data_IF_623388599611
#
_entry.id   IF_623388599611
#
_cell.length_a   1.000
_cell.length_b   1.000
_cell.length_c   1.000
_cell.angle_alpha   90.00
_cell.angle_beta   90.00
_cell.angle_gamma   90.00
#
_symmetry.space_group_name_H-M   'P 1'
#
loop_
_entity.id
_entity.type
_entity.pdbx_description
1 polymer ?
#
# COMPACT_ATOMS: atom_id res chain seq x y z
N UNK A 1 23.91 -33.75 22.54
CA UNK A 1 23.18 -32.31 22.92
C UNK A 1 23.71 -30.98 21.96
N UNK A 2 24.48 -31.70 20.82
CA UNK A 2 25.59 -30.76 19.54
C UNK A 2 24.31 -30.64 18.58
N UNK A 3 23.50 -32.06 18.09
CA UNK A 3 22.54 -32.09 16.81
C UNK A 3 21.19 -31.19 16.84
N UNK A 4 20.61 -31.16 18.11
CA UNK A 4 19.25 -30.32 18.18
C UNK A 4 20.25 -28.66 18.21
N UNK A 5 21.31 -28.25 18.32
CA UNK A 5 21.44 -26.67 18.51
C UNK A 5 22.10 -26.70 16.71
N UNK A 6 22.71 -27.40 16.28
CA UNK A 6 22.98 -27.73 15.01
C UNK A 6 22.16 -27.58 13.78
N UNK A 7 21.33 -27.94 14.12
CA UNK A 7 19.85 -28.17 13.37
C UNK A 7 19.27 -26.93 13.15
N UNK A 8 19.20 -26.25 15.11
CA UNK A 8 18.38 -24.77 14.84
C UNK A 8 19.02 -23.63 14.28
N UNK A 9 20.70 -24.02 14.45
CA UNK A 9 21.64 -22.62 13.80
C UNK A 9 21.40 -23.14 12.15
N UNK A 10 20.99 -24.19 11.28
CA UNK A 10 21.05 -24.41 10.01
C UNK A 10 19.40 -24.07 9.85
N UNK A 11 18.61 -23.70 10.97
CA UNK A 11 17.22 -23.65 10.30
C UNK A 11 17.19 -21.88 10.64
N UNK A 12 18.01 -21.21 11.52
CA UNK A 12 18.23 -20.20 11.64
C UNK A 12 18.71 -19.39 9.88
N UNK A 13 20.10 -20.00 10.20
CA UNK A 13 20.49 -19.58 8.87
C UNK A 13 20.07 -19.72 7.72
N UNK A 14 18.83 -20.60 7.31
CA UNK A 14 17.94 -20.43 5.92
C UNK A 14 16.83 -19.29 5.94
N UNK A 15 16.49 -19.58 7.27
CA UNK A 15 15.71 -17.95 7.39
C UNK A 15 16.33 -16.70 7.17
N UNK A 16 17.76 -16.54 7.77
CA UNK A 16 18.47 -15.43 7.49
C UNK A 16 19.03 -15.35 5.89
N UNK A 17 19.02 -16.37 5.62
CA UNK A 17 19.43 -16.33 3.99
C UNK A 17 18.04 -16.13 3.23
N UNK A 18 17.13 -16.62 3.29
CA UNK A 18 15.45 -16.14 2.56
C UNK A 18 15.12 -14.83 2.43
N UNK A 19 15.02 -14.72 3.84
CA UNK A 19 14.28 -13.46 5.14
C UNK A 19 14.66 -12.01 4.17
N UNK A 20 16.04 -11.84 3.62
CA UNK A 20 16.71 -10.58 3.60
C UNK A 20 16.72 -10.81 1.57
N UNK A 21 15.78 -10.66 1.12
CA UNK A 21 15.89 -10.10 -0.35
C UNK A 21 16.21 -8.44 0.08
N UNK A 22 17.07 -8.10 -0.22
CA UNK A 22 16.71 -6.37 -0.74
C UNK A 22 15.96 -6.24 -1.73
N UNK A 23 15.20 -6.47 -1.73
CA UNK A 23 14.08 -6.08 -2.67
C UNK A 23 14.74 -4.63 -3.09
N UNK A 24 14.86 -4.73 -4.74
CA UNK A 24 15.01 -3.06 -5.62
C UNK A 24 14.01 -2.33 -5.16
N UNK A 25 14.38 -0.98 -5.05
CA UNK A 25 13.56 -0.25 -4.95
C UNK A 25 12.52 -0.31 -5.86
N UNK A 26 11.37 -0.56 -5.84
CA UNK A 26 10.30 -0.83 -7.04
C UNK A 26 10.07 0.45 -7.48
N UNK A 27 10.54 1.09 -8.10
CA UNK A 27 10.47 2.79 -8.92
C UNK A 27 10.36 2.24 -10.76
N UNK A 28 8.88 2.62 -10.93
CA UNK A 28 8.82 2.75 -11.93
C UNK A 28 9.18 4.11 -12.94
N UNK A 29 10.02 3.71 -13.72
CA UNK A 29 10.86 4.94 -14.47
C UNK A 29 10.23 5.87 -14.89
N UNK A 30 9.12 5.43 -15.55
CA UNK A 30 8.23 6.09 -16.70
C UNK A 30 7.26 7.06 -15.39
N UNK A 31 7.11 6.49 -14.39
CA UNK A 31 5.98 6.72 -13.24
C UNK A 31 6.56 7.04 -12.08
N UNK A 32 7.48 7.93 -11.49
CA UNK A 32 8.32 8.34 -10.63
C UNK A 32 7.90 8.64 -9.17
N UNK A 33 6.53 9.02 -9.21
CA UNK A 33 5.92 9.53 -8.62
C UNK A 33 4.70 8.40 -7.63
N UNK A 34 4.96 7.34 -8.65
CA UNK A 34 4.07 5.97 -8.11
C UNK A 34 4.56 4.97 -7.11
N UNK A 35 3.94 4.59 -6.60
CA UNK A 35 4.24 3.87 -5.67
C UNK A 35 3.94 2.54 -5.32
N UNK A 36 4.95 1.33 -5.13
CA UNK A 36 4.72 0.12 -5.04
C UNK A 36 3.92 -0.25 -3.98
N UNK A 37 2.57 -1.11 -4.35
CA UNK A 37 2.36 -2.04 -3.12
C UNK A 37 1.98 -3.05 -3.62
N UNK A 38 3.23 -4.02 -2.97
CA UNK A 38 3.32 -5.70 -2.99
C UNK A 38 4.07 -6.28 -2.37
N UNK A 39 4.37 -8.06 -2.37
CA UNK A 39 5.17 -8.53 -1.83
C UNK A 39 6.33 -9.35 -2.55
N UNK A 40 6.39 -10.73 -1.96
CA UNK A 40 7.39 -11.66 -2.55
C UNK A 40 6.45 -12.37 -3.88
N UNK A 41 5.08 -12.60 -3.63
CA UNK A 41 4.22 -13.07 -4.38
C UNK A 41 3.85 -11.72 -6.03
N UNK A 42 4.06 -10.68 -5.55
CA UNK A 42 3.93 -9.58 -6.92
C UNK A 42 3.33 -8.16 -6.47
N UNK A 43 2.85 -7.38 -6.98
CA UNK A 43 2.05 -6.18 -6.88
C UNK A 43 1.89 -5.52 -7.71
N UNK A 44 1.42 -3.88 -7.64
CA UNK A 44 1.28 -3.13 -8.33
C UNK A 44 1.84 -1.56 -7.79
N UNK A 45 1.90 -0.77 -8.84
CA UNK A 45 2.12 0.70 -8.33
C UNK A 45 1.00 1.62 -8.43
N UNK A 46 0.79 2.33 -7.36
CA UNK A 46 -0.19 3.37 -8.01
C UNK A 46 -0.07 4.04 -7.26
N UNK A 47 -0.25 5.34 -8.16
CA UNK A 47 -0.43 6.99 -8.55
C UNK A 47 -1.47 7.85 -8.39
N UNK A 48 -1.73 9.35 -7.70
CA UNK A 48 -2.11 9.91 -7.79
C UNK A 48 -1.74 10.98 -9.06
N UNK A 49 -2.43 11.18 -10.26
CA UNK A 49 -1.86 11.95 -10.96
C UNK A 49 -2.60 13.65 -11.40
N UNK A 50 -3.42 13.61 -11.03
CA UNK A 50 -4.40 14.57 -10.89
C UNK A 50 -5.25 14.63 -9.29
N UNK A 51 -5.19 16.24 -9.03
CA UNK A 51 -5.59 16.19 -7.72
C UNK A 51 -6.27 17.59 -7.75
N UNK A 52 -8.16 17.49 -7.97
CA UNK A 52 -9.16 18.90 -7.75
C UNK A 52 -10.27 18.06 -6.30
N UNK A 53 -9.37 18.49 -5.03
CA UNK A 53 -10.32 18.69 -3.88
C UNK A 53 -11.79 18.68 -4.02
N UNK A 54 -12.74 18.06 -3.21
CA UNK A 54 -12.30 16.57 -2.69
C UNK A 54 -12.00 15.88 -4.12
N UNK A 55 -11.67 15.36 -5.21
CA UNK A 55 -11.76 14.67 -5.81
C UNK A 55 -9.95 14.40 -6.68
N UNK A 56 -9.84 12.59 -6.41
CA UNK A 56 -8.39 12.52 -6.91
C UNK A 56 -8.41 12.05 -7.77
N UNK A 57 -7.74 11.56 -9.13
CA UNK A 57 -7.75 10.95 -10.32
C UNK A 57 -6.46 9.64 -9.68
N UNK A 58 -6.82 8.56 -9.59
CA UNK A 58 -5.48 7.43 -9.16
C UNK A 58 -5.79 6.82 -10.65
N UNK A 59 -4.47 6.45 -10.44
CA UNK A 59 -3.79 5.12 -11.91
C UNK A 59 -3.56 3.75 -10.98
N UNK A 60 -3.14 2.56 -11.40
CA UNK A 60 -3.49 1.77 -10.70
C UNK A 60 -2.39 0.76 -11.98
N UNK A 61 -1.22 0.37 -11.99
CA UNK A 61 -0.14 -0.42 -12.69
C UNK A 61 -0.36 -1.59 -12.28
N UNK A 62 0.72 -2.60 -13.41
CA UNK A 62 1.03 -3.94 -13.22
C UNK A 62 2.66 -3.54 -13.07
N UNK A 63 3.16 -4.31 -12.37
CA UNK A 63 4.66 -4.47 -12.39
C UNK A 63 5.23 -4.02 -13.88
N UNK A 64 4.62 -4.19 -14.82
CA UNK A 64 5.43 -4.22 -15.91
C UNK A 64 5.62 -2.44 -16.74
N UNK A 65 4.41 -1.68 -15.50
CA UNK A 65 4.33 -0.60 -16.02
C UNK A 65 2.82 -0.50 -16.89
N UNK A 66 2.26 -1.13 -17.22
CA UNK A 66 1.23 -1.15 -18.27
C UNK A 66 0.03 -0.86 -17.34
N UNK A 67 -1.40 -0.14 -17.80
CA UNK A 67 -2.26 0.71 -17.06
C UNK A 67 -3.11 -0.41 -16.56
N UNK A 68 -3.36 -1.28 -15.58
CA UNK A 68 -4.28 -1.90 -14.55
C UNK A 68 -5.94 -1.05 -14.89
N UNK A 69 -6.12 -0.22 -14.29
CA UNK A 69 -7.06 0.19 -13.61
C UNK A 69 -6.71 1.92 -13.51
N UNK A 70 -7.44 2.55 -13.56
CA UNK A 70 -8.42 4.16 -13.17
C UNK A 70 -9.25 4.84 -12.56
N UNK A 71 -9.49 5.89 -11.88
CA UNK A 71 -10.81 6.64 -11.91
C UNK A 71 -10.64 8.03 -10.49
N UNK A 72 -11.67 8.39 -10.88
CA UNK A 72 -12.36 9.74 -10.04
C UNK A 72 -12.24 8.79 -8.53
N UNK A 73 -11.95 9.34 -7.43
CA UNK A 73 -12.07 9.00 -5.96
C UNK A 73 -12.47 10.24 -5.30
N UNK A 74 -13.49 10.41 -4.03
CA UNK A 74 -13.60 11.59 -3.57
C UNK A 74 -12.82 10.91 -2.11
N UNK A 75 -11.99 12.21 -1.84
CA UNK A 75 -11.40 11.89 -0.09
C UNK A 75 -11.80 13.20 0.75
N UNK A 76 -11.96 13.19 1.76
CA UNK A 76 -12.23 14.05 2.75
C UNK A 76 -11.78 13.14 4.08
N UNK A 77 -10.94 14.01 4.74
CA UNK A 77 -10.18 13.48 6.06
C UNK A 77 -10.14 14.20 7.39
N UNK A 78 -11.45 15.18 6.94
CA UNK A 78 -11.74 16.20 8.22
C UNK A 78 -11.05 17.27 8.04
N UNK A 79 -9.19 17.20 8.35
CA UNK A 79 -8.38 18.04 7.94
C UNK A 79 -8.50 18.43 6.29
N UNK A 80 -8.43 19.11 5.74
CA UNK A 80 -8.53 19.84 4.36
C UNK A 80 -7.44 19.42 4.04
N UNK A 81 -6.58 18.19 3.82
CA UNK A 81 -5.65 17.21 3.35
C UNK A 81 -5.96 16.48 2.05
N UNK A 82 -4.76 16.47 1.25
CA UNK A 82 -4.76 15.87 0.17
C UNK A 82 -4.63 14.51 -0.08
N UNK A 83 -5.36 13.66 -0.95
CA UNK A 83 -4.75 12.68 -0.62
C UNK A 83 -3.57 12.44 -1.41
N UNK A 84 -2.97 11.72 -0.29
CA UNK A 84 -1.45 11.07 -0.72
C UNK A 84 -1.29 8.91 -0.83
N UNK A 85 -0.50 9.17 -1.40
CA UNK A 85 -0.46 7.35 -2.34
C UNK A 85 -0.48 6.63 -0.53
N UNK A 86 0.33 7.42 0.39
CA UNK A 86 0.77 7.09 1.98
C UNK A 86 -0.97 6.30 2.46
N UNK A 87 -1.78 7.20 2.02
CA UNK A 87 -3.10 6.86 2.58
C UNK A 87 -4.05 5.70 1.76
N UNK A 88 -3.45 5.26 0.74
CA UNK A 88 -3.92 3.84 0.28
C UNK A 88 -3.40 2.91 1.12
N UNK A 89 -4.49 1.42 1.39
CA UNK A 89 -4.18 0.35 2.16
C UNK A 89 -3.96 -0.71 1.30
N UNK A 90 -4.75 -0.31 0.23
CA UNK A 90 -4.94 -1.45 -1.01
C UNK A 90 -5.61 -1.35 -2.22
N UNK A 91 -5.97 -2.37 -3.19
CA UNK A 91 -6.51 -2.40 -4.21
C UNK A 91 -6.68 -3.38 -4.21
N UNK A 92 -8.40 -3.80 -4.94
CA UNK A 92 -9.06 -5.07 -4.60
C UNK A 92 -8.83 -5.89 -5.91
N UNK A 93 -8.50 -5.07 -7.53
CA UNK A 93 -8.68 -5.57 -8.94
C UNK A 93 -9.68 -4.88 -9.29
N UNK A 94 -10.91 -4.65 -8.76
CA UNK A 94 -11.93 -4.47 -8.97
C UNK A 94 -12.46 -3.00 -9.35
N UNK A 95 -11.66 -2.25 -9.56
CA UNK A 95 -11.91 -0.42 -9.44
C UNK A 95 -11.95 -0.05 -7.79
N UNK A 96 -11.74 -1.07 -6.90
CA UNK A 96 -12.32 -0.79 -5.33
C UNK A 96 -10.72 -0.34 -5.24
N UNK A 97 -10.42 0.81 -4.27
CA UNK A 97 -9.58 1.33 -3.30
C UNK A 97 -9.86 1.40 -1.61
N UNK A 98 -9.22 0.83 -1.15
CA UNK A 98 -9.58 1.26 0.39
C UNK A 98 -8.58 2.20 0.90
N UNK A 99 -8.93 2.96 1.64
CA UNK A 99 -8.41 4.52 2.44
C UNK A 99 -8.09 4.02 3.45
N UNK A 100 -6.73 4.82 4.08
CA UNK A 100 -6.68 5.27 5.43
C UNK A 100 -7.33 6.35 5.86
N UNK A 101 -8.68 6.26 6.86
CA UNK A 101 -9.93 6.73 7.10
C UNK A 101 -9.23 7.33 8.80
N UNK A 102 -8.90 8.91 8.89
CA UNK A 102 -8.70 8.86 10.68
C UNK A 102 -10.33 9.37 10.74
N UNK A 103 -11.03 8.87 12.17
CA UNK A 103 -12.00 9.14 13.03
C UNK A 103 -11.18 9.27 14.41
N UNK A 104 -12.28 10.33 14.82
CA UNK A 104 -11.68 10.94 16.19
C UNK A 104 -12.72 10.59 17.30
N UNK A 105 -12.34 9.77 17.99
CA UNK A 105 -13.53 9.27 19.68
C UNK A 105 -14.23 10.30 19.94
N UNK A 106 -15.80 9.85 19.78
CA UNK A 106 -16.72 11.15 20.44
C UNK A 106 -16.68 10.88 22.06
N UNK A 107 -16.53 11.64 23.56
CA UNK A 107 -16.36 11.74 24.81
C UNK A 107 -17.73 10.80 24.98
N UNK A 108 -18.67 10.81 24.35
CA UNK A 108 -19.90 10.76 24.54
C UNK A 108 -20.77 10.08 23.52
N UNK A 109 -21.11 8.41 23.91
CA UNK A 109 -22.16 8.43 22.63
C UNK A 109 -23.09 9.40 22.22
N UNK A 110 -23.43 9.63 21.02
CA UNK A 110 -24.85 10.71 21.21
C UNK A 110 -26.39 9.96 21.70
N UNK A 111 -26.64 10.43 22.73
CA UNK A 111 -28.08 9.43 23.05
C UNK A 111 -29.09 10.06 21.90
N UNK A 112 -29.61 8.85 20.79
CA UNK A 112 -30.30 8.85 20.40
C UNK A 112 -31.48 9.29 20.96
N UNK A 113 -32.25 10.69 20.36
CA UNK A 113 -33.65 10.83 20.86
C UNK A 113 -34.35 10.55 19.77
#
# INVERSE_FOLDING_TARGET
>A
MSVGVLALVLLAAVVFKNGFSTTPAHVLAEHPDARWQGGPDGGHYIEITRSEPPYFFVQVRHESGDLWDEGWLKYEDGDASALTTDKVLAFDGDGVIYLQQRKVLAPLRSAAH
#
